data_IF_301107939277
#
_entry.id   IF_301107939277
#
_cell.length_a   1.000
_cell.length_b   1.000
_cell.length_c   1.000
_cell.angle_alpha   90.00
_cell.angle_beta   90.00
_cell.angle_gamma   90.00
#
_symmetry.space_group_name_H-M   'P 1'
#
loop_
_entity.id
_entity.type
_entity.pdbx_description
1 polymer ?
#
# COMPACT_ATOMS: atom_id res chain seq x y z
N UNK A 1 -0.64 14.10 5.29
CA UNK A 1 -0.97 12.84 6.13
C UNK A 1 0.60 12.25 5.79
N UNK A 2 1.55 11.92 7.00
CA UNK A 2 2.59 11.28 7.00
C UNK A 2 2.33 9.65 7.46
N UNK A 3 3.18 9.03 6.60
CA UNK A 3 2.81 7.64 6.68
C UNK A 3 4.53 6.70 7.22
N UNK A 4 4.83 6.42 8.27
CA UNK A 4 6.10 5.74 8.30
C UNK A 4 6.35 4.64 9.23
N UNK A 5 6.79 3.42 8.57
CA UNK A 5 6.98 2.48 9.30
C UNK A 5 7.83 1.07 8.39
N UNK A 6 7.97 0.18 9.49
CA UNK A 6 8.45 -0.86 8.79
C UNK A 6 7.34 -1.98 8.02
N UNK A 7 7.30 -2.41 7.05
CA UNK A 7 6.45 -3.47 6.40
C UNK A 7 7.15 -4.64 6.04
N UNK A 8 7.08 -5.86 5.72
CA UNK A 8 7.46 -7.05 5.06
C UNK A 8 7.06 -6.41 3.06
N UNK A 9 6.71 -6.14 2.76
CA UNK A 9 6.77 -6.29 1.65
C UNK A 9 6.36 -4.58 1.31
N UNK A 10 6.70 -4.61 -0.05
CA UNK A 10 6.78 -3.33 -0.96
C UNK A 10 5.30 -2.98 -1.30
N UNK A 11 4.73 -3.73 -1.98
CA UNK A 11 3.23 -4.14 -2.61
C UNK A 11 2.14 -4.05 -1.16
N UNK A 12 2.51 -4.17 0.10
CA UNK A 12 1.98 -3.84 1.00
C UNK A 12 2.12 -2.54 1.48
N UNK A 13 3.18 -1.78 1.34
CA UNK A 13 3.41 -0.07 1.50
C UNK A 13 2.63 0.33 0.58
N UNK A 14 2.30 -0.21 -0.68
CA UNK A 14 1.96 0.57 -2.02
C UNK A 14 0.28 0.58 -1.85
N UNK A 15 -0.26 -0.64 -0.89
CA UNK A 15 -1.82 -0.48 -0.93
C UNK A 15 -2.30 0.19 0.42
N UNK A 16 -1.06 0.46 1.18
CA UNK A 16 -2.04 1.17 2.79
C UNK A 16 -1.64 2.80 2.29
N UNK A 17 -0.65 3.15 0.99
CA UNK A 17 -0.42 4.32 0.78
C UNK A 17 -1.76 4.53 -0.12
N UNK A 18 -2.03 3.59 -0.84
CA UNK A 18 -3.17 3.34 -1.72
C UNK A 18 -4.81 3.50 -0.91
N UNK A 19 -5.24 2.90 0.36
CA UNK A 19 -6.23 3.06 0.86
C UNK A 19 -6.36 4.32 1.65
N UNK A 20 -5.02 4.69 1.99
CA UNK A 20 -4.78 5.95 2.86
C UNK A 20 -5.65 7.15 2.17
N UNK A 21 -5.21 7.27 0.62
CA UNK A 21 -5.28 8.60 -0.03
C UNK A 21 -6.99 8.16 -0.23
N UNK A 22 -7.79 7.16 0.06
CA UNK A 22 -9.17 7.23 -0.35
C UNK A 22 -10.12 7.11 0.71
N UNK A 23 -9.64 7.77 1.89
CA UNK A 23 -9.74 8.62 3.59
C UNK A 23 -10.29 9.90 2.96
N UNK A 24 -11.15 10.42 3.14
CA UNK A 24 -12.34 11.80 3.14
C UNK A 24 -11.04 12.75 4.03
N UNK A 25 -10.85 13.49 3.44
CA UNK A 25 -9.95 14.74 3.80
C UNK A 25 -8.54 14.06 3.95
N UNK A 26 -7.57 13.30 3.48
CA UNK A 26 -6.95 13.33 3.09
C UNK A 26 -6.20 13.82 1.89
N UNK A 27 -5.64 15.12 1.86
CA UNK A 27 -5.15 15.70 0.31
C UNK A 27 -3.66 15.05 -0.34
N UNK A 28 -2.61 14.73 0.85
CA UNK A 28 -1.84 14.43 0.19
C UNK A 28 -0.85 12.86 1.21
N UNK A 29 -0.12 12.16 1.18
CA UNK A 29 0.09 11.24 1.43
C UNK A 29 1.74 10.89 1.57
N UNK A 30 2.44 11.46 2.15
CA UNK A 30 3.74 11.19 2.22
C UNK A 30 4.20 10.11 2.47
N UNK A 31 5.16 8.89 1.87
CA UNK A 31 4.78 7.77 1.98
C UNK A 31 6.42 7.63 2.63
N UNK A 32 6.68 7.01 4.18
CA UNK A 32 8.19 7.25 4.48
C UNK A 32 8.26 5.59 5.29
N UNK A 33 7.68 4.41 4.66
CA UNK A 33 7.46 3.00 4.70
C UNK A 33 8.41 2.20 4.22
N UNK A 34 9.31 1.49 4.68
CA UNK A 34 10.22 0.90 4.46
C UNK A 34 10.28 -0.42 4.16
N UNK A 35 10.51 -0.97 3.23
CA UNK A 35 9.94 -2.58 3.23
C UNK A 35 11.58 -3.58 2.81
N UNK A 36 11.15 -4.72 3.87
CA UNK A 36 12.23 -5.33 3.68
C UNK A 36 12.47 -6.86 2.34
N UNK A 37 11.66 -6.54 1.40
CA UNK A 37 11.48 -7.32 0.62
C UNK A 37 10.86 -6.62 -0.82
N UNK A 38 11.11 -6.04 -1.60
CA UNK A 38 10.45 -6.26 -2.71
C UNK A 38 10.47 -7.00 -3.72
N UNK A 39 8.81 -7.16 -3.67
CA UNK A 39 7.61 -8.16 -4.06
C UNK A 39 6.85 -7.44 -5.84
N UNK A 40 7.90 -6.09 -5.55
CA UNK A 40 6.73 -5.61 -7.12
C UNK A 40 6.91 -6.59 -8.47
N UNK A 41 7.67 -7.15 -8.18
CA UNK A 41 7.57 -8.53 -9.42
C UNK A 41 6.51 -9.30 -9.31
N UNK A 42 6.04 -10.03 -8.22
CA UNK A 42 5.05 -10.75 -7.84
C UNK A 42 4.20 -10.25 -8.05
N UNK A 43 3.73 -9.13 -7.77
CA UNK A 43 2.70 -8.41 -7.14
C UNK A 43 1.86 -8.42 -8.26
N UNK A 44 2.47 -7.69 -9.25
CA UNK A 44 2.03 -7.24 -10.86
C UNK A 44 1.15 -8.60 -11.11
N UNK A 45 0.74 -9.56 -11.08
CA UNK A 45 0.07 -10.32 -10.90
C UNK A 45 -1.35 -10.58 -10.40
N UNK A 46 -1.89 -10.13 -9.27
CA UNK A 46 -2.39 -9.80 -8.31
C UNK A 46 -3.23 -8.45 -8.15
N UNK A 47 -3.79 -7.98 -8.98
CA UNK A 47 -4.54 -6.38 -9.32
C UNK A 47 -5.79 -7.20 -9.73
N UNK A 48 -6.44 -8.39 -9.22
CA UNK A 48 -7.02 -9.24 -9.51
C UNK A 48 -8.44 -9.77 -8.44
N UNK A 49 -8.92 -8.96 -7.34
CA UNK A 49 -9.62 -9.47 -6.11
C UNK A 49 -9.96 -7.94 -6.06
N UNK A 50 -10.76 -7.22 -6.61
CA UNK A 50 -11.11 -6.04 -6.00
C UNK A 50 -12.23 -6.90 -4.59
N UNK A 51 -12.34 -5.97 -3.74
CA UNK A 51 -13.40 -6.38 -2.73
C UNK A 51 -14.16 -7.24 -2.72
N UNK A 52 -14.17 -8.34 -2.44
CA UNK A 52 -15.42 -9.01 -2.32
C UNK A 52 -15.20 -10.52 -1.86
N UNK A 53 -16.15 -11.17 -0.74
CA UNK A 53 -16.65 -12.05 -0.09
C UNK A 53 -16.04 -12.55 0.68
N UNK A 54 -15.83 -12.46 2.05
CA UNK A 54 -17.05 -13.22 3.58
C UNK A 54 -17.63 -12.64 4.47
#
# INVERSE_FOLDING_TARGET
MVVTGRVQFRSSAELIAQVIRHVPGVVDVADGLVFDVDDSLISGSRIGTPFGAA
#
